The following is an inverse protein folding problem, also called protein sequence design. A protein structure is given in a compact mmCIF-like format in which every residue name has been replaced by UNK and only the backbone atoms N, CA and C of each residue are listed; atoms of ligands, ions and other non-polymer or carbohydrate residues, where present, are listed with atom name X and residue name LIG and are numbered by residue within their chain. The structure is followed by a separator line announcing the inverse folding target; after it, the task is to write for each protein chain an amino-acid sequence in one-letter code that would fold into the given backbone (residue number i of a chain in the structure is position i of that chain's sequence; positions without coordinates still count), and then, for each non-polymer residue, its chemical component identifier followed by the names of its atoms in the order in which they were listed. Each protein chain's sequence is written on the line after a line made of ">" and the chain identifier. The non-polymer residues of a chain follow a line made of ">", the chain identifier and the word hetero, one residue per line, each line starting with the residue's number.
data_IF_777587942404
#
_entry.id   IF_777587942404
#
_cell.length_a   1.000
_cell.length_b   1.000
_cell.length_c   1.000
_cell.angle_alpha   90.00
_cell.angle_beta   90.00
_cell.angle_gamma   90.00
#
_symmetry.space_group_name_H-M   'P 1'
#
loop_
_entity.id
_entity.type
_entity.pdbx_description
1 polymer ?
#
# COMPACT_ATOMS: atom_id res chain seq x y z
N UNK A 1 -14.01 0.41 22.49
CA UNK A 1 -12.85 1.37 23.37
C UNK A 1 -12.27 0.09 24.18
N UNK A 2 -12.90 -0.15 25.10
CA UNK A 2 -11.93 -0.84 26.30
C UNK A 2 -11.22 -1.69 25.91
N UNK A 3 -11.27 -2.84 24.63
CA UNK A 3 -10.72 -4.31 24.33
C UNK A 3 -9.56 -3.75 23.85
N UNK A 4 -9.13 -2.07 22.76
CA UNK A 4 -8.14 -1.77 21.69
C UNK A 4 -6.90 -1.39 23.06
N UNK A 5 -7.03 -0.83 24.45
CA UNK A 5 -6.43 -0.28 25.18
C UNK A 5 -5.96 -1.68 25.69
N UNK A 6 -6.26 -2.61 26.42
CA UNK A 6 -6.15 -4.04 26.84
C UNK A 6 -5.46 -4.44 25.67
N UNK A 7 -5.72 -4.54 24.70
CA UNK A 7 -4.69 -5.12 23.42
C UNK A 7 -3.59 -4.40 23.47
N UNK A 8 -3.02 -3.00 23.74
CA UNK A 8 -1.96 -2.96 23.75
C UNK A 8 -1.62 -3.33 25.40
N UNK A 9 -1.95 -2.98 26.31
CA UNK A 9 -1.38 -3.66 27.51
C UNK A 9 -0.90 -4.66 27.53
N UNK A 10 -1.43 -5.71 26.95
CA UNK A 10 -1.19 -7.33 26.82
C UNK A 10 -0.18 -7.53 25.87
N UNK A 11 -0.15 -6.71 24.54
CA UNK A 11 0.86 -6.92 23.50
C UNK A 11 2.35 -6.74 24.53
N UNK A 12 2.37 -5.37 25.18
CA UNK A 12 3.50 -5.20 25.91
C UNK A 12 4.06 -5.98 27.34
N UNK A 13 3.06 -6.44 28.02
CA UNK A 13 3.21 -7.71 28.81
C UNK A 13 3.47 -9.04 28.08
N UNK A 14 3.54 -9.68 26.89
CA UNK A 14 3.66 -10.66 26.62
C UNK A 14 5.07 -10.84 25.89
N UNK A 15 6.25 -11.53 26.50
CA UNK A 15 7.42 -11.35 25.72
C UNK A 15 7.85 -11.53 24.02
N UNK A 16 7.18 -12.09 23.72
CA UNK A 16 7.34 -12.74 22.41
C UNK A 16 6.74 -11.54 21.46
N UNK A 17 5.65 -11.06 21.53
CA UNK A 17 4.74 -9.73 20.41
C UNK A 17 5.47 -8.36 21.06
N UNK A 18 6.52 -8.63 22.45
CA UNK A 18 6.90 -7.33 22.43
C UNK A 18 8.34 -7.58 21.91
N UNK A 19 9.36 -8.31 21.71
CA UNK A 19 10.39 -8.56 21.45
C UNK A 19 10.30 -8.66 19.64
N UNK A 20 9.10 -8.71 18.70
CA UNK A 20 9.12 -8.47 17.75
C UNK A 20 8.49 -7.01 17.48
N UNK A 21 7.65 -6.30 18.68
CA UNK A 21 7.82 -5.28 18.32
C UNK A 21 9.05 -4.10 18.27
N UNK A 22 9.89 -4.73 19.19
CA UNK A 22 10.56 -3.93 19.67
C UNK A 22 11.66 -4.23 18.42
N UNK A 23 11.58 -5.21 18.04
CA UNK A 23 12.26 -5.67 16.53
C UNK A 23 11.73 -4.79 15.43
N UNK A 24 10.51 -4.92 15.05
CA UNK A 24 10.06 -3.34 14.43
C UNK A 24 11.03 -2.53 14.63
N UNK A 25 10.67 -1.79 15.69
CA UNK A 25 11.27 -0.49 15.96
C UNK A 25 12.37 0.03 16.03
N UNK A 26 13.11 -1.15 16.04
CA UNK A 26 15.06 -1.14 15.88
C UNK A 26 15.20 -1.08 14.74
N UNK A 27 14.61 -1.95 13.70
CA UNK A 27 14.41 -1.38 12.24
C UNK A 27 13.92 -0.42 11.92
N UNK A 28 13.54 0.43 12.37
CA UNK A 28 12.93 1.82 12.16
C UNK A 28 13.30 2.56 12.81
N UNK A 29 13.99 3.01 13.28
CA UNK A 29 15.09 3.49 13.71
C UNK A 29 16.30 3.18 13.07
N UNK A 30 16.81 2.16 12.52
CA UNK A 30 18.19 1.90 11.36
C UNK A 30 17.67 2.64 10.00
N UNK A 31 16.57 2.54 9.54
CA UNK A 31 15.95 2.75 8.51
C UNK A 31 15.64 4.13 8.24
N UNK A 32 15.11 4.96 9.83
CA UNK A 32 15.17 6.18 9.55
C UNK A 32 16.75 6.80 9.37
N UNK A 33 17.73 6.31 10.07
CA UNK A 33 19.14 6.38 10.16
C UNK A 33 19.57 6.41 8.72
N UNK A 34 19.74 5.42 7.85
CA UNK A 34 20.37 5.51 6.49
C UNK A 34 19.41 6.57 5.55
N UNK A 35 18.37 6.59 6.01
CA UNK A 35 17.45 7.53 5.35
C UNK A 35 17.37 8.89 5.51
N UNK A 36 18.76 9.43 6.14
CA UNK A 36 19.52 10.45 6.28
C UNK A 36 20.88 10.57 5.72
N UNK A 37 21.19 9.67 5.47
CA UNK A 37 22.68 9.61 4.52
C UNK A 37 22.54 10.24 3.08
N UNK A 38 23.05 11.25 2.35
CA UNK A 38 22.84 11.53 1.91
C UNK A 38 24.04 10.87 0.70
N UNK A 39 23.49 10.81 -0.20
CA UNK A 39 24.02 10.29 -2.14
C UNK A 39 25.20 11.37 -2.01
N UNK A 40 26.64 11.55 -2.50
CA UNK A 40 27.28 12.44 -2.93
C UNK A 40 26.95 12.74 -4.11
N UNK A 41 27.43 14.16 -4.47
CA UNK A 41 27.27 14.61 -6.30
C UNK A 41 25.59 15.42 -6.29
N UNK A 42 24.56 15.66 -5.68
CA UNK A 42 23.74 16.03 -5.47
C UNK A 42 23.56 17.41 -4.84
N UNK A 43 23.41 18.29 -5.08
CA UNK A 43 22.47 19.53 -4.77
C UNK A 43 21.44 19.34 -3.61
N UNK A 44 21.07 18.93 -2.52
CA UNK A 44 19.79 18.99 -2.14
C UNK A 44 18.98 20.24 -1.69
N UNK A 45 19.46 21.30 -1.43
CA UNK A 45 18.75 22.71 -1.75
C UNK A 45 18.42 22.72 -2.70
N UNK A 46 18.53 22.49 -4.38
CA UNK A 46 17.94 22.33 -4.73
C UNK A 46 16.98 21.87 -5.39
N UNK A 47 17.38 20.23 -4.97
CA UNK A 47 16.33 19.16 -5.17
C UNK A 47 15.22 19.59 -4.03
N UNK A 48 15.38 19.96 -2.91
CA UNK A 48 14.45 20.45 -2.10
C UNK A 48 13.07 21.57 -3.03
N UNK A 49 13.78 22.59 -3.47
CA UNK A 49 13.09 23.56 -3.94
C UNK A 49 12.57 22.38 -5.38
N UNK A 50 12.79 22.25 -6.34
CA UNK A 50 12.01 21.62 -7.12
C UNK A 50 11.31 20.62 -6.75
N UNK A 51 11.53 20.20 -5.54
CA UNK A 51 10.39 19.21 -4.71
C UNK A 51 8.34 20.18 -4.47
N UNK A 52 9.38 21.19 -3.79
CA UNK A 52 7.98 22.14 -3.67
C UNK A 52 7.69 22.60 -4.77
N UNK A 53 7.96 22.92 -6.32
CA UNK A 53 7.42 23.26 -7.57
C UNK A 53 6.68 21.82 -7.48
N UNK A 54 7.02 20.78 -8.01
CA UNK A 54 6.44 19.82 -8.30
C UNK A 54 5.80 18.43 -8.04
N UNK A 55 4.71 18.28 -7.64
CA UNK A 55 3.59 17.82 -6.62
C UNK A 55 3.52 16.52 -7.32
N UNK A 56 4.15 15.76 -8.23
CA UNK A 56 4.29 14.43 -8.84
C UNK A 56 5.82 13.89 -8.16
N UNK A 57 6.41 14.82 -7.69
CA UNK A 57 7.66 14.47 -7.16
C UNK A 57 7.68 14.61 -5.51
N UNK A 58 6.68 15.60 -4.90
CA UNK A 58 5.90 15.21 -3.35
C UNK A 58 5.81 13.81 -3.33
N UNK A 59 4.79 13.51 -4.04
CA UNK A 59 3.83 12.20 -4.71
C UNK A 59 4.61 11.05 -3.82
N UNK A 60 6.18 10.63 -4.94
CA UNK A 60 6.94 9.48 -4.49
C UNK A 60 7.43 9.95 -3.58
N UNK A 61 8.47 11.14 -2.81
CA UNK A 61 8.41 11.57 -2.19
C UNK A 61 7.92 10.98 -0.49
N UNK A 62 6.70 10.69 -0.83
CA UNK A 62 5.60 10.43 0.91
C UNK A 62 5.81 8.91 0.79
N UNK A 63 5.77 8.33 -0.46
CA UNK A 63 5.82 7.06 -0.45
C UNK A 63 7.34 6.38 0.12
N UNK A 64 8.13 7.24 -0.47
CA UNK A 64 9.51 6.72 -0.28
C UNK A 64 9.88 7.24 1.15
N UNK A 65 9.12 8.04 1.97
CA UNK A 65 8.91 8.51 3.60
C UNK A 65 10.21 9.50 3.61
N UNK A 66 10.29 10.30 2.56
CA UNK A 66 10.93 11.94 3.03
C UNK A 66 12.52 11.16 2.10
N UNK A 67 12.95 10.06 1.85
CA UNK A 67 14.08 9.40 1.39
C UNK A 67 14.81 10.07 -0.03
N UNK A 68 13.66 10.78 -1.05
CA UNK A 68 13.78 11.54 -2.47
C UNK A 68 14.15 12.92 -2.24
N UNK A 69 13.45 13.58 -1.30
CA UNK A 69 13.85 14.87 -0.69
C UNK A 69 15.07 14.86 -0.01
N UNK A 70 15.52 13.81 0.55
CA UNK A 70 17.04 14.39 1.20
C UNK A 70 17.79 13.46 0.34
N UNK A 71 17.53 13.03 -0.68
CA UNK A 71 18.27 12.72 -1.65
C UNK A 71 19.13 11.79 -1.13
N UNK A 72 19.01 10.40 -0.13
CA UNK A 72 19.40 9.76 0.63
C UNK A 72 19.89 8.47 -0.01
N UNK A 73 20.67 7.61 0.38
CA UNK A 73 20.82 6.40 -0.52
C UNK A 73 19.70 5.23 -0.87
N UNK A 74 18.74 5.98 -0.10
CA UNK A 74 17.86 5.22 -0.40
C UNK A 74 16.27 6.02 -1.13
N UNK A 75 17.19 6.82 -2.09
CA UNK A 75 15.87 7.76 -2.35
C UNK A 75 14.92 7.03 -3.43
N UNK A 76 15.08 5.44 -4.61
CA UNK A 76 13.98 5.36 -4.58
C UNK A 76 12.88 4.33 -4.05
N UNK A 77 13.34 4.64 -2.51
CA UNK A 77 12.74 3.84 -1.46
C UNK A 77 12.24 2.32 -2.15
N UNK A 78 10.82 1.87 -1.40
CA UNK A 78 10.58 0.94 -1.90
C UNK A 78 9.80 0.20 -3.30
N UNK A 79 9.86 1.29 -3.93
CA UNK A 79 8.59 1.33 -5.75
C UNK A 79 9.69 0.09 -6.43
N UNK A 80 10.41 0.15 -6.92
CA UNK A 80 11.36 -0.80 -7.72
C UNK A 80 10.47 -2.32 -7.46
N UNK A 81 10.77 -2.73 -5.84
CA UNK A 81 10.35 -4.00 -5.37
C UNK A 81 8.33 -3.90 -5.14
N UNK A 82 7.65 -2.89 -5.32
CA UNK A 82 6.31 -2.87 -5.33
C UNK A 82 5.60 -3.12 -6.50
N UNK A 83 6.39 -2.49 -7.75
CA UNK A 83 6.58 -2.52 -9.21
C UNK A 83 6.96 -4.19 -9.45
N UNK A 84 7.66 -4.69 -9.09
CA UNK A 84 8.25 -6.24 -9.10
C UNK A 84 7.21 -7.20 -8.58
N UNK A 85 6.65 -6.96 -7.28
CA UNK A 85 5.82 -7.77 -6.76
C UNK A 85 4.06 -7.42 -7.75
N UNK A 86 4.02 -6.05 -8.03
CA UNK A 86 3.02 -6.11 -8.48
C UNK A 86 2.94 -6.95 -10.19
N UNK A 87 3.71 -6.95 -11.33
CA UNK A 87 4.48 -7.27 -12.44
C UNK A 87 4.21 -9.02 -11.86
N UNK A 88 4.95 -9.70 -11.20
CA UNK A 88 4.59 -11.02 -10.21
C UNK A 88 3.44 -11.79 -10.89
N UNK A 89 2.41 -10.47 -9.76
CA UNK A 89 1.22 -11.32 -9.62
C UNK A 89 0.22 -11.31 -10.56
N UNK A 90 0.42 -9.78 -11.41
CA UNK A 90 -0.24 -10.42 -13.14
C UNK A 90 0.32 -11.48 -13.25
N UNK A 91 1.43 -11.87 -13.95
CA UNK A 91 2.04 -12.84 -14.35
C UNK A 91 1.59 -13.79 -13.75
N UNK A 92 1.37 -14.13 -11.94
CA UNK A 92 0.54 -15.48 -11.86
C UNK A 92 -0.62 -15.54 -12.49
N UNK A 93 -1.52 -15.29 -12.93
CA UNK A 93 -3.01 -14.78 -13.27
C UNK A 93 -2.60 -15.35 -14.99
N UNK A 94 -1.41 -14.90 -15.84
CA UNK A 94 -1.84 -14.72 -17.10
C UNK A 94 -0.73 -16.50 -17.55
N UNK A 95 0.12 -16.44 -16.15
CA UNK A 95 0.96 -17.66 -16.57
C UNK A 95 0.38 -19.19 -16.16
N UNK A 96 -0.36 -20.32 -16.26
CA UNK A 96 -1.06 -21.38 -15.12
C UNK A 96 0.34 -21.64 -14.32
N UNK A 97 1.62 -21.62 -14.90
CA UNK A 97 2.84 -22.66 -14.05
C UNK A 97 3.02 -21.53 -12.78
N UNK A 98 3.01 -20.10 -12.96
CA UNK A 98 3.06 -19.64 -11.55
C UNK A 98 2.00 -19.51 -11.00
N UNK A 99 0.70 -19.57 -11.15
CA UNK A 99 -0.32 -20.30 -10.20
C UNK A 99 -0.71 -21.32 -10.17
N UNK A 100 -0.02 -22.64 -10.46
CA UNK A 100 0.14 -23.35 -9.46
C UNK A 100 1.26 -23.67 -8.90
N UNK A 101 2.67 -23.29 -9.28
CA UNK A 101 3.55 -22.42 -8.11
C UNK A 101 2.79 -21.61 -6.91
N UNK A 102 1.72 -20.91 -7.03
CA UNK A 102 0.93 -20.11 -6.12
C UNK A 102 -0.05 -21.28 -4.77
N UNK A 103 -0.43 -22.37 -5.83
CA UNK A 103 -0.96 -23.05 -4.89
C UNK A 103 -0.38 -24.45 -4.05
N UNK A 104 0.93 -24.51 -4.63
CA UNK A 104 2.11 -25.35 -3.65
C UNK A 104 2.02 -25.20 -2.09
N UNK A 105 1.26 -23.89 -1.75
CA UNK A 105 1.65 -23.62 -0.17
C UNK A 105 2.92 -22.60 -0.07
N UNK A 106 3.47 -22.62 1.08
CA UNK A 106 4.21 -21.68 1.46
C UNK A 106 5.64 -21.84 0.67
N UNK A 107 5.99 -23.32 0.50
CA UNK A 107 7.43 -23.34 -0.75
C UNK A 107 7.01 -22.60 -2.09
N UNK A 108 5.98 -22.65 -2.51
CA UNK A 108 5.67 -22.11 -3.53
C UNK A 108 5.92 -20.52 -3.55
N UNK A 109 5.16 -19.91 -2.35
CA UNK A 109 5.11 -18.98 -1.99
C UNK A 109 6.86 -18.20 -1.74
N UNK A 110 7.52 -18.74 -1.58
CA UNK A 110 8.87 -18.58 -1.10
C UNK A 110 9.29 -18.30 -2.74
N UNK A 111 9.36 -19.32 -3.85
CA UNK A 111 9.91 -19.06 -4.95
C UNK A 111 9.05 -17.98 -5.73
N UNK A 112 7.53 -17.71 -5.55
CA UNK A 112 7.39 -16.58 -6.15
C UNK A 112 8.11 -15.14 -5.71
N UNK A 113 8.26 -15.19 -4.15
CA UNK A 113 8.81 -14.06 -3.64
C UNK A 113 10.65 -14.04 -3.99
N UNK A 114 11.40 -14.93 -4.68
CA UNK A 114 12.61 -14.93 -4.84
C UNK A 114 12.03 -14.28 -6.51
N UNK A 115 11.45 -14.76 -7.23
CA UNK A 115 11.76 -14.31 -8.14
C UNK A 115 11.22 -12.87 -8.46
N UNK A 116 10.55 -12.14 -7.60
CA UNK A 116 10.24 -11.22 -6.86
C UNK A 116 11.56 -10.39 -6.66
N UNK A 117 11.94 -10.82 -5.89
CA UNK A 117 13.28 -10.17 -5.43
C UNK A 117 14.18 -9.69 -7.01
N UNK A 118 14.77 -11.06 -7.22
CA UNK A 118 15.25 -11.15 -8.76
C UNK A 118 15.37 -10.10 -9.61
N UNK A 119 13.71 -9.65 -9.88
CA UNK A 119 13.48 -8.85 -10.90
C UNK A 119 13.07 -7.54 -10.39
N UNK A 120 13.73 -7.28 -9.02
CA UNK A 120 13.53 -5.70 -8.35
C UNK A 120 14.96 -5.30 -8.81
N UNK A 121 16.07 -6.30 -8.59
CA UNK A 121 17.26 -5.52 -8.86
C UNK A 121 17.80 -5.06 -10.18
N UNK A 122 17.22 -5.86 -11.71
CA UNK A 122 17.06 -5.28 -13.19
C UNK A 122 16.33 -3.79 -12.92
N UNK A 123 14.97 -3.85 -12.64
CA UNK A 123 13.80 -2.34 -12.18
C UNK A 123 14.44 -1.19 -11.26
N UNK A 124 15.54 -1.89 -10.19
CA UNK A 124 15.75 -0.38 -9.02
C UNK A 124 17.30 0.02 -10.37
N UNK A 125 17.42 -0.70 -10.87
CA UNK A 125 19.09 -0.07 -11.66
C UNK A 125 18.41 0.31 -12.70
N UNK A 126 17.20 0.29 -13.84
CA UNK A 126 16.56 1.18 -14.57
C UNK A 126 15.50 2.53 -14.11
N UNK A 127 15.06 2.40 -12.86
CA UNK A 127 14.62 3.25 -12.08
C UNK A 127 15.85 3.93 -11.66
N UNK A 128 17.10 3.92 -11.25
CA UNK A 128 18.17 4.57 -10.80
C UNK A 128 19.01 5.40 -12.11
N UNK A 129 18.39 4.89 -13.44
CA UNK A 129 19.32 5.24 -14.42
C UNK A 129 17.70 6.34 -14.62
N UNK A 130 16.68 6.31 -14.79
CA UNK A 130 15.31 7.22 -15.23
C UNK A 130 15.61 8.20 -14.20
N UNK A 131 16.03 8.35 -12.71
CA UNK A 131 16.24 9.10 -11.73
C UNK A 131 17.12 10.30 -12.20
N UNK A 132 18.16 9.71 -12.26
CA UNK A 132 19.52 10.22 -12.61
C UNK A 132 19.47 11.12 -14.25
N UNK A 133 18.73 10.85 -14.75
CA UNK A 133 18.49 11.65 -16.62
C UNK A 133 17.18 12.42 -16.19
N UNK A 134 16.47 12.07 -14.99
CA UNK A 134 15.82 13.33 -14.76
C UNK A 134 16.11 14.79 -14.02
N UNK A 135 16.96 14.16 -13.03
CA UNK A 135 17.45 15.49 -12.46
C UNK A 135 19.02 16.09 -12.74
N UNK A 136 19.37 15.41 -14.33
CA UNK A 136 19.95 15.94 -14.91
C UNK A 136 19.13 17.58 -15.95
N UNK A 137 18.46 16.57 -16.79
CA UNK A 137 17.40 17.61 -17.49
C UNK A 137 17.23 18.45 -16.47
N UNK A 138 16.85 18.71 -15.72
CA UNK A 138 16.64 19.70 -14.39
C UNK A 138 17.55 20.72 -13.84
N UNK A 139 19.08 20.03 -13.83
CA UNK A 139 19.50 20.75 -14.06
C UNK A 139 20.36 20.64 -12.44
N UNK A 140 19.57 19.96 -11.54
CA UNK A 140 20.46 19.80 -10.06
C UNK A 140 21.51 18.62 -9.97
N UNK A 141 21.65 17.89 -11.11
CA UNK A 141 23.15 16.96 -11.00
C UNK A 141 24.24 17.67 -12.39
N UNK A 142 25.53 18.10 -11.71
CA UNK A 142 25.97 18.01 -13.17
C UNK A 142 26.47 16.55 -13.82
N UNK A 143 27.21 16.65 -15.12
CA UNK A 143 27.52 15.18 -15.63
C UNK A 143 28.77 15.16 -14.82
N UNK A 144 27.73 13.98 -14.49
CA UNK A 144 28.79 12.60 -13.99
C UNK A 144 29.58 12.15 -14.58
N UNK A 145 30.87 12.08 -14.50
CA UNK A 145 32.02 10.83 -15.23
C UNK A 145 31.18 9.68 -14.95
N UNK A 146 31.71 8.51 -16.06
CA UNK A 146 31.26 7.59 -16.20
C UNK A 146 31.36 6.51 -14.95
N UNK A 147 32.42 6.17 -14.19
CA UNK A 147 32.64 6.14 -13.07
C UNK A 147 31.83 6.53 -11.53
N UNK A 148 31.34 7.66 -11.42
CA UNK A 148 30.22 8.02 -10.59
C UNK A 148 29.02 7.89 -10.84
N UNK A 149 28.44 7.68 -12.44
CA UNK A 149 26.72 7.39 -13.02
C UNK A 149 27.07 5.53 -12.48
N UNK A 150 28.37 4.99 -12.21
CA UNK A 150 27.54 3.67 -11.69
C UNK A 150 27.74 3.69 -10.05
N UNK A 151 28.70 4.29 -9.89
CA UNK A 151 28.43 4.22 -8.86
C UNK A 151 27.37 4.99 -7.61
N UNK A 152 26.93 5.55 -8.19
CA UNK A 152 25.73 6.16 -8.28
C UNK A 152 23.97 4.95 -8.34
N UNK A 153 24.54 4.79 -9.79
CA UNK A 153 23.22 3.64 -9.75
C UNK A 153 23.06 2.36 -9.06
N UNK A 154 24.56 2.06 -8.65
CA UNK A 154 24.49 0.62 -7.79
C UNK A 154 24.32 1.15 -5.94
N UNK A 155 24.86 3.01 -5.74
CA UNK A 155 24.39 3.07 -4.19
C UNK A 155 22.83 2.93 -4.22
N UNK A 156 21.84 3.70 -5.35
CA UNK A 156 20.62 3.98 -5.34
C UNK A 156 20.12 2.49 -5.32
N UNK A 157 20.59 1.81 -5.75
CA UNK A 157 19.60 0.31 -6.34
C UNK A 157 20.45 -0.36 -5.33
N UNK A 158 21.54 -0.63 -4.25
CA UNK A 158 21.74 -1.22 -3.17
C UNK A 158 21.14 -0.84 -2.01
N UNK A 159 20.92 0.70 -2.16
CA UNK A 159 19.98 1.50 -0.86
C UNK A 159 18.29 0.92 -0.76
N UNK A 160 18.05 0.70 -2.28
CA UNK A 160 16.73 -0.27 -2.47
C UNK A 160 16.72 -1.67 -1.81
N UNK A 161 17.42 -2.28 -2.67
CA UNK A 161 17.25 -3.63 -2.01
C UNK A 161 17.68 -3.93 -0.57
N UNK A 162 18.84 -3.01 0.20
CA UNK A 162 18.92 -3.02 1.39
C UNK A 162 17.72 -2.28 2.53
N UNK A 163 16.67 -1.68 1.88
CA UNK A 163 15.61 -1.53 2.30
C UNK A 163 14.25 -3.04 2.37
N UNK A 164 14.49 -3.51 1.14
CA UNK A 164 13.48 -4.83 0.94
C UNK A 164 14.12 -5.59 1.77
N UNK A 165 15.24 -5.97 2.09
CA UNK A 165 15.71 -6.78 3.18
C UNK A 165 15.25 -6.85 4.22
N UNK A 166 15.36 -5.19 4.92
CA UNK A 166 14.70 -4.86 6.01
C UNK A 166 13.17 -4.99 6.17
N UNK A 167 12.42 -5.17 5.11
CA UNK A 167 10.93 -5.01 5.39
C UNK A 167 10.80 -6.69 5.28
N UNK A 168 11.55 -7.99 4.47
CA UNK A 168 11.81 -9.16 4.61
C UNK A 168 11.63 -9.38 6.21
N UNK A 169 13.02 -8.62 6.63
CA UNK A 169 13.43 -9.27 8.26
C UNK A 169 12.07 -8.64 8.79
N UNK A 170 11.60 -7.82 8.94
CA UNK A 170 10.15 -6.83 9.51
C UNK A 170 9.04 -8.29 9.64
N UNK A 171 8.99 -9.08 8.42
CA UNK A 171 8.01 -9.56 8.21
C UNK A 171 8.17 -11.47 8.53
N UNK A 172 9.46 -11.76 8.79
CA UNK A 172 9.92 -13.04 9.33
C UNK A 172 9.48 -12.64 10.80
N UNK A 173 10.58 -12.00 11.38
CA UNK A 173 10.79 -11.50 12.95
C UNK A 173 10.00 -10.76 13.50
N UNK A 174 8.83 -9.88 13.21
CA UNK A 174 8.53 -8.68 13.32
C UNK A 174 6.93 -8.83 13.61
N UNK A 175 6.27 -8.14 12.92
CA UNK A 175 5.02 -7.71 13.07
C UNK A 175 4.12 -7.73 12.23
N UNK A 176 3.27 -8.24 11.55
CA UNK A 176 2.63 -7.72 9.74
C UNK A 176 3.40 -8.18 8.60
N UNK A 177 2.88 -7.14 7.85
CA UNK A 177 3.49 -7.04 6.60
C UNK A 177 4.88 -5.89 7.06
N UNK A 178 6.13 -6.32 7.02
CA UNK A 178 6.97 -5.53 6.95
C UNK A 178 7.62 -3.81 6.16
N UNK A 179 6.82 -4.59 4.78
CA UNK A 179 7.00 -3.41 3.58
C UNK A 179 6.03 -2.23 3.79
N UNK A 180 4.70 -2.88 3.80
CA UNK A 180 3.56 -2.08 4.67
C UNK A 180 3.78 -1.34 5.57
N UNK A 181 4.74 -1.61 6.86
CA UNK A 181 5.19 -1.02 7.51
C UNK A 181 6.07 -0.16 7.18
N UNK A 182 7.02 -0.31 6.94
CA UNK A 182 7.96 0.69 6.22
C UNK A 182 7.63 1.55 5.90
N UNK A 183 6.61 1.61 4.65
CA UNK A 183 5.74 2.92 4.22
C UNK A 183 4.82 3.54 5.34
N UNK A 184 4.71 2.56 5.97
CA UNK A 184 3.68 3.72 7.35
C UNK A 184 4.72 4.16 7.98
N UNK A 185 5.92 3.86 8.20
CA UNK A 185 6.83 4.67 9.13
C UNK A 185 7.42 5.83 8.29
N UNK A 186 7.64 5.69 7.14
CA UNK A 186 7.99 6.56 6.21
C UNK A 186 6.64 7.36 5.93
N UNK A 187 6.00 7.52 5.83
CA UNK A 187 4.38 8.51 5.84
C UNK A 187 4.61 9.22 7.44
N UNK A 188 4.46 8.80 8.42
CA UNK A 188 4.46 9.13 9.65
C UNK A 188 5.34 9.86 10.09
N UNK A 189 6.50 9.53 10.05
CA UNK A 189 7.81 10.41 10.12
C UNK A 189 7.62 11.70 9.49
N UNK A 190 7.07 12.23 8.36
CA UNK A 190 6.69 13.07 7.88
C UNK A 190 5.67 14.10 8.96
N UNK A 191 4.86 13.68 9.34
CA UNK A 191 3.93 14.28 9.98
C UNK A 191 4.41 15.10 10.76
N UNK A 192 5.28 14.98 11.94
CA UNK A 192 6.01 16.21 12.67
C UNK A 192 6.21 17.30 12.00
N UNK A 193 7.12 17.43 10.77
CA UNK A 193 7.54 18.20 10.01
C UNK A 193 6.21 19.14 9.38
N UNK A 194 5.06 18.76 8.85
CA UNK A 194 4.29 19.50 8.39
C UNK A 194 3.54 19.95 9.57
N UNK A 195 3.17 19.02 10.42
CA UNK A 195 2.66 19.71 11.60
C UNK A 195 3.34 21.01 11.82
N UNK A 196 4.50 20.51 12.73
CA UNK A 196 5.71 22.23 12.51
C UNK A 196 5.51 22.90 11.78
N UNK A 197 5.31 23.07 10.33
CA UNK A 197 5.43 23.96 9.14
C UNK A 197 4.27 24.66 9.63
N UNK A 198 2.80 23.75 9.67
CA UNK A 198 1.70 24.42 9.71
C UNK A 198 1.22 25.15 10.76
N UNK A 199 2.07 24.97 11.90
CA UNK A 199 1.95 25.64 12.90
C UNK A 199 2.45 26.89 13.47
N UNK A 200 3.81 26.99 12.41
CA UNK A 200 4.72 28.16 12.17
C UNK A 200 4.53 29.05 11.30
N UNK A 201 3.16 28.84 10.37
CA UNK A 201 2.38 29.57 9.32
C UNK A 201 0.76 30.15 9.61
N UNK A 202 0.51 29.74 10.86
CA UNK A 202 -0.26 30.31 11.88
C UNK A 202 -0.66 31.87 11.88
N UNK A 203 -1.54 32.38 10.56
CA UNK A 203 -1.78 33.58 10.21
C UNK A 203 -3.41 33.43 11.16
N UNK A 204 -3.83 34.37 11.74
CA UNK A 204 -5.36 34.78 12.16
C UNK A 204 -6.13 34.46 11.00
N UNK A 205 -6.14 34.74 9.34
CA UNK A 205 -6.81 34.36 8.52
C UNK A 205 -6.87 32.82 8.31
N UNK A 206 -5.91 32.14 8.42
CA UNK A 206 -5.56 30.59 8.55
C UNK A 206 -6.32 29.54 9.24
N UNK A 207 -6.43 30.40 10.58
CA UNK A 207 -6.97 29.56 11.58
C UNK A 207 -7.98 29.02 10.96
N UNK A 208 -9.26 29.42 10.23
CA UNK A 208 -10.99 29.00 10.10
C UNK A 208 -9.93 27.60 8.72
N UNK A 209 -9.44 27.54 7.90
CA UNK A 209 -9.09 26.58 6.99
C UNK A 209 -7.93 25.23 7.66
N UNK A 210 -7.40 26.13 8.99
CA UNK A 210 -6.66 24.86 9.43
C UNK A 210 -7.44 23.84 10.39
N UNK A 211 -8.98 24.52 11.01
CA UNK A 211 -9.45 23.72 11.60
C UNK A 211 -11.03 22.97 10.51
N UNK A 212 -10.79 23.59 9.43
CA UNK A 212 -11.80 22.67 8.31
C UNK A 212 -11.29 21.67 8.05
N UNK A 213 -9.85 21.92 7.53
CA UNK A 213 -8.59 20.95 7.60
C UNK A 213 -8.89 19.43 8.42
N UNK A 214 -8.60 19.91 9.64
CA UNK A 214 -8.92 19.01 10.99
C UNK A 214 -9.97 18.48 11.28
N UNK A 215 -11.05 18.57 11.08
CA UNK A 215 -12.35 18.39 10.66
C UNK A 215 -12.64 17.47 9.85
N UNK A 216 -12.36 17.94 8.38
CA UNK A 216 -12.47 16.82 7.46
C UNK A 216 -11.22 16.15 7.32
N UNK A 217 -9.70 15.93 8.29
CA UNK A 217 -9.35 14.52 8.31
C UNK A 217 -9.97 13.77 9.36
N UNK A 218 -10.12 13.95 10.77
CA UNK A 218 -11.17 13.36 11.61
C UNK A 218 -12.39 12.62 10.62
N UNK A 219 -12.87 13.44 9.78
CA UNK A 219 -14.22 12.89 8.79
C UNK A 219 -13.83 11.11 7.69
N UNK A 220 -12.57 11.82 7.35
CA UNK A 220 -12.26 11.01 5.81
C UNK A 220 -11.47 9.69 6.98
N UNK A 221 -10.78 10.05 8.05
CA UNK A 221 -10.16 8.64 8.91
C UNK A 221 -11.29 7.68 9.68
N UNK A 222 -12.39 8.52 10.14
CA UNK A 222 -13.56 7.99 10.62
C UNK A 222 -13.97 6.99 9.37
N UNK A 223 -14.27 7.15 8.28
CA UNK A 223 -15.26 7.02 7.18
C UNK A 223 -14.29 5.79 6.56
N UNK A 224 -13.17 5.87 6.76
CA UNK A 224 -12.03 4.96 6.15
C UNK A 224 -12.28 3.46 7.74
N UNK A 225 -12.13 3.80 8.69
CA UNK A 225 -12.45 2.78 9.99
C UNK A 225 -13.43 2.33 9.50
N UNK A 226 -14.92 2.90 9.44
CA UNK A 226 -15.75 1.84 9.43
C UNK A 226 -15.89 1.10 7.98
N UNK A 227 -15.60 1.68 7.55
CA UNK A 227 -15.79 0.56 5.55
C UNK A 227 -14.88 -0.41 6.09
N UNK A 228 -13.45 -0.35 6.30
CA UNK A 228 -12.40 -1.35 6.72
C UNK A 228 -12.88 -2.37 7.99
N UNK A 229 -13.81 -1.92 8.82
CA UNK A 229 -14.49 -2.82 9.63
C UNK A 229 -15.68 -3.36 9.35
N UNK A 230 -16.20 -2.58 8.39
CA UNK A 230 -17.75 -3.33 7.91
C UNK A 230 -17.34 -4.61 7.34
N UNK A 231 -18.24 -5.36 7.51
CA UNK A 231 -18.24 -6.88 7.59
C UNK A 231 -19.42 -7.44 6.79
N UNK A 232 -19.99 -8.17 5.56
CA UNK A 232 -21.26 -8.93 5.76
C UNK A 232 -20.82 -10.30 6.29
N UNK A 233 -21.52 -10.74 7.63
CA UNK A 233 -21.62 -11.86 7.56
C UNK A 233 -22.75 -13.16 7.48
N UNK A 234 -21.83 -14.24 6.76
CA UNK A 234 -23.10 -15.16 6.15
C UNK A 234 -23.08 -16.43 6.84
N UNK A 235 -24.13 -16.64 7.16
CA UNK A 235 -24.80 -18.10 7.99
C UNK A 235 -23.82 -19.21 7.33
N UNK A 236 -23.00 -20.19 7.91
CA UNK A 236 -23.13 -21.38 7.28
C UNK A 236 -22.92 -21.98 8.04
N UNK A 237 -23.96 -23.28 7.95
CA UNK A 237 -23.92 -24.25 9.29
C UNK A 237 -23.20 -25.61 8.49
N UNK A 238 -22.73 -26.02 9.36
CA UNK A 238 -22.00 -27.44 9.48
C UNK A 238 -22.82 -28.55 9.77
N UNK A 239 -22.81 -29.59 8.83
CA UNK A 239 -23.51 -31.14 9.18
C UNK A 239 -23.09 -31.27 10.78
N UNK A 240 -24.76 -31.76 11.30
CA UNK A 240 -24.47 -32.76 12.77
C UNK A 240 -23.52 -34.28 12.42
N UNK A 241 -23.25 -34.30 13.45
CA UNK A 241 -22.87 -35.96 13.33
C UNK A 241 -23.74 -36.04 14.52
N UNK A 242 -24.87 -37.47 14.29
CA UNK A 242 -25.62 -38.33 15.33
C UNK A 242 -24.83 -39.02 15.52
N UNK A 243 -24.42 -39.55 16.67
CA UNK A 243 -23.79 -40.65 16.94
C UNK A 243 -24.43 -41.04 18.46
N UNK A 244 -25.40 -42.11 18.03
CA UNK A 244 -26.20 -42.81 19.33
C UNK A 244 -27.54 -41.28 19.80
N UNK A 245 -27.80 -41.54 21.19
CA UNK A 245 -29.07 -40.29 21.57
C UNK A 245 -28.35 -39.07 21.82
N UNK A 246 -27.11 -38.96 21.11
CA UNK A 246 -26.67 -37.36 21.70
C UNK A 246 -26.53 -37.13 20.36
N UNK A 247 -26.95 -35.61 19.95
CA UNK A 247 -26.50 -34.81 19.02
C UNK A 247 -25.19 -34.30 19.19
N UNK A 248 -23.98 -34.43 18.63
CA UNK A 248 -22.64 -33.53 18.19
C UNK A 248 -22.90 -32.45 16.98
N UNK A 249 -22.43 -31.54 17.42
CA UNK A 249 -22.09 -30.39 16.57
C UNK A 249 -23.22 -30.17 16.25
N UNK A 250 -23.37 -28.90 14.67
CA UNK A 250 -24.53 -28.10 14.17
C UNK A 250 -24.27 -26.50 14.61
N UNK A 251 -23.27 -26.43 15.47
CA UNK A 251 -23.11 -25.10 15.58
C UNK A 251 -22.91 -24.29 14.15
N UNK A 252 -23.62 -22.76 14.26
CA UNK A 252 -24.05 -22.01 12.90
C UNK A 252 -22.77 -21.20 13.59
N UNK A 253 -21.71 -21.20 12.38
CA UNK A 253 -20.78 -20.00 12.17
C UNK A 253 -21.49 -18.96 11.40
N UNK A 254 -20.28 -18.00 10.57
CA UNK A 254 -20.34 -17.07 10.05
C UNK A 254 -18.88 -17.02 9.34
N UNK A 255 -19.45 -16.88 8.38
CA UNK A 255 -17.85 -16.08 6.93
C UNK A 255 -18.10 -15.00 7.31
N UNK A 256 -16.85 -14.23 7.57
CA UNK A 256 -17.67 -12.57 7.33
C UNK A 256 -16.58 -12.20 6.06
N UNK A 257 -17.58 -11.57 5.08
CA UNK A 257 -16.73 -10.78 4.31
C UNK A 257 -16.81 -9.16 4.21
N UNK A 258 -15.52 -8.85 3.73
CA UNK A 258 -15.20 -7.36 4.33
C UNK A 258 -15.84 -6.85 3.40
N UNK A 259 -16.07 -5.50 3.88
CA UNK A 259 -16.67 -4.39 2.81
C UNK A 259 -15.16 -4.21 1.59
N UNK A 260 -13.77 -4.13 2.17
CA UNK A 260 -12.69 -3.70 1.72
C UNK A 260 -12.21 -4.98 1.73
N UNK A 261 -12.13 -5.74 0.97
CA UNK A 261 -11.05 -7.34 0.81
C UNK A 261 -9.76 -6.87 0.10
N UNK A 262 -9.55 -5.59 -0.66
CA UNK A 262 -8.51 -5.71 -1.30
C UNK A 262 -7.18 -4.87 -0.51
N UNK A 263 -7.54 -4.21 0.60
CA UNK A 263 -6.72 -3.14 1.18
C UNK A 263 -6.48 -2.32 0.66
N UNK A 264 -5.21 -1.86 1.10
CA UNK A 264 -4.55 -0.42 -0.14
C UNK A 264 -4.10 -0.75 -1.23
N UNK A 265 -3.79 -2.02 -1.55
CA UNK A 265 -2.85 -2.35 -2.63
C UNK A 265 -3.38 -1.62 -4.08
N UNK A 266 -4.11 -2.15 -4.53
CA UNK A 266 -5.25 -1.53 -5.61
C UNK A 266 -5.09 -0.34 -5.83
N UNK A 267 -5.15 0.64 -4.92
CA UNK A 267 -4.70 2.15 -4.80
C UNK A 267 -3.36 2.43 -5.07
N UNK A 268 -2.37 1.78 -4.57
CA UNK A 268 -1.29 2.02 -4.95
C UNK A 268 -0.75 1.84 -6.59
N UNK A 269 -1.36 0.15 -7.28
CA UNK A 269 -1.08 0.30 -8.35
C UNK A 269 -1.71 1.31 -9.20
N UNK A 270 -2.85 1.53 -8.92
CA UNK A 270 -3.39 2.83 -10.02
C UNK A 270 -2.70 4.07 -10.07
N UNK A 271 -2.05 4.46 -8.73
CA UNK A 271 -1.29 5.46 -8.85
C UNK A 271 0.12 4.94 -9.54
N UNK A 272 0.53 3.45 -9.55
CA UNK A 272 2.09 3.81 -10.60
C UNK A 272 1.67 3.80 -11.93
N UNK A 273 0.28 3.22 -12.29
CA UNK A 273 -0.36 3.13 -13.55
C UNK A 273 -0.38 4.35 -14.10
N UNK A 274 -0.88 5.48 -13.20
CA UNK A 274 -1.36 6.85 -13.61
C UNK A 274 0.00 7.99 -13.94
N UNK A 275 1.39 7.17 -13.05
CA UNK A 275 2.47 7.89 -13.34
C UNK A 275 3.14 7.49 -14.37
N UNK A 276 3.27 6.43 -14.47
CA UNK A 276 3.90 5.92 -15.78
C UNK A 276 4.14 6.89 -17.02
N UNK A 277 2.85 7.22 -17.63
CA UNK A 277 2.75 8.00 -18.57
C UNK A 277 3.19 9.42 -18.82
N UNK A 278 3.07 10.03 -17.06
CA UNK A 278 3.61 11.27 -16.67
C UNK A 278 5.33 11.28 -16.69
N UNK A 279 5.84 9.87 -16.59
CA UNK A 279 7.01 9.69 -16.29
C UNK A 279 7.52 9.85 -18.03
N UNK A 280 7.10 8.91 -18.75
CA UNK A 280 7.63 8.42 -20.07
C UNK A 280 7.26 10.48 -21.00
N UNK A 281 6.46 11.10 -20.40
CA UNK A 281 5.68 12.44 -21.41
C UNK A 281 7.09 13.03 -21.03
N UNK A 282 7.35 13.77 -19.54
CA UNK A 282 8.47 14.25 -19.12
C UNK A 282 9.42 14.01 -19.35
N UNK A 283 10.05 13.02 -19.57
CA UNK A 283 11.29 12.33 -20.46
C UNK A 283 11.30 12.75 -21.87
N UNK A 284 10.57 12.32 -22.62
CA UNK A 284 10.18 12.61 -23.90
C UNK A 284 10.16 14.17 -24.27
N UNK A 285 9.67 14.97 -23.40
CA UNK A 285 9.79 16.04 -23.89
C UNK A 285 10.93 16.93 -23.76
N UNK A 286 12.25 16.73 -23.65
CA UNK A 286 13.59 16.94 -23.70
C UNK A 286 14.14 16.31 -24.94
N UNK A 287 13.47 15.84 -25.80
CA UNK A 287 13.85 15.24 -26.86
C UNK A 287 13.65 16.16 -28.02
N UNK A 288 14.99 16.16 -28.56
CA UNK A 288 15.12 17.41 -29.58
C UNK A 288 14.13 17.40 -30.46
N UNK A 289 13.11 16.20 -31.15
CA UNK A 289 12.50 16.21 -31.68
C UNK A 289 11.12 16.98 -31.51
N UNK A 290 10.63 18.16 -32.12
CA UNK A 290 9.82 18.60 -32.01
C UNK A 290 8.57 18.08 -32.60
N UNK A 291 8.01 17.05 -32.90
CA UNK A 291 6.75 16.52 -33.23
C UNK A 291 6.66 15.22 -32.06
N UNK A 292 7.71 14.79 -31.29
CA UNK A 292 7.68 14.10 -30.22
C UNK A 292 7.05 15.06 -28.67
N UNK A 293 8.02 15.73 -29.07
CA UNK A 293 8.61 17.18 -27.87
C UNK A 293 6.57 17.25 -27.48
N UNK A 294 6.00 17.79 -28.61
CA UNK A 294 4.59 17.91 -28.72
C UNK A 294 3.80 17.38 -28.46
N UNK A 295 3.64 16.08 -28.42
CA UNK A 295 3.27 14.93 -28.03
C UNK A 295 3.03 14.78 -26.43
N UNK A 296 4.62 14.31 -26.70
CA UNK A 296 4.75 14.34 -25.27
C UNK A 296 4.21 15.73 -23.95
N UNK A 297 4.80 16.97 -24.20
CA UNK A 297 3.92 18.17 -23.17
C UNK A 297 2.57 18.01 -23.21
N UNK A 298 1.48 17.28 -24.08
CA UNK A 298 0.18 17.33 -24.39
C UNK A 298 -0.07 16.39 -23.62
N UNK A 299 0.42 14.98 -23.66
CA UNK A 299 -0.04 14.19 -22.69
C UNK A 299 0.93 14.58 -20.78
N UNK A 300 1.69 15.18 -20.82
CA UNK A 300 2.32 15.58 -19.60
C UNK A 300 0.84 16.32 -19.02
N UNK A 301 0.14 17.56 -20.04
CA UNK A 301 -0.44 18.07 -19.76
C UNK A 301 -2.12 17.63 -19.33
N UNK A 302 -2.15 16.25 -20.18
CA UNK A 302 -3.82 15.83 -19.44
C UNK A 302 -3.52 15.22 -18.46
N UNK A 303 -1.81 14.21 -17.93
CA UNK A 303 -1.79 13.66 -16.50
C UNK A 303 -1.34 14.56 -15.63
N UNK A 304 -1.40 16.19 -15.60
CA UNK A 304 -1.52 17.03 -14.41
C UNK A 304 -2.02 16.52 -13.20
N UNK A 305 -1.56 15.92 -12.02
CA UNK A 305 -2.18 15.37 -10.63
C UNK A 305 -3.37 16.79 -10.54
N UNK A 306 -3.33 18.08 -11.17
CA UNK A 306 -4.38 18.96 -10.81
C UNK A 306 -6.16 18.92 -11.40
N UNK A 307 -5.54 18.02 -12.56
CA UNK A 307 -6.16 18.12 -13.48
C UNK A 307 -7.48 17.14 -13.70
N UNK A 308 -8.91 17.37 -13.89
CA UNK A 308 -9.82 16.42 -13.68
C UNK A 308 -10.00 15.13 -14.73
N UNK A 309 -9.36 15.15 -15.62
CA UNK A 309 -8.96 13.96 -16.52
C UNK A 309 -8.11 12.99 -15.74
N UNK A 310 -7.13 13.27 -15.00
CA UNK A 310 -6.18 12.51 -13.93
C UNK A 310 -7.12 12.36 -12.97
N UNK A 311 -7.65 12.83 -12.03
CA UNK A 311 -8.45 12.69 -11.20
C UNK A 311 -9.47 11.49 -11.97
N UNK A 312 -10.15 11.72 -12.82
CA UNK A 312 -11.10 10.62 -13.50
C UNK A 312 -10.29 9.59 -13.79
N UNK A 313 -9.58 9.20 -14.30
CA UNK A 313 -8.84 8.20 -14.65
C UNK A 313 -8.30 7.50 -13.92
N UNK A 314 -7.64 8.26 -12.70
CA UNK A 314 -7.52 7.81 -11.38
C UNK A 314 -8.28 6.50 -10.77
N UNK A 315 -9.79 7.74 -10.20
CA UNK A 315 -10.85 7.28 -9.79
C UNK A 315 -10.94 6.06 -10.76
N UNK A 316 -11.29 5.16 -12.18
CA UNK A 316 -11.63 4.33 -12.87
C UNK A 316 -10.81 3.43 -12.64
N UNK A 317 -9.32 3.67 -12.54
CA UNK A 317 -8.17 2.57 -12.07
C UNK A 317 -8.68 2.15 -10.75
N UNK A 318 -8.33 2.96 -9.56
CA UNK A 318 -8.72 2.71 -8.27
C UNK A 318 -9.76 1.43 -8.10
N UNK A 319 -11.11 2.00 -9.04
CA UNK A 319 -12.18 0.88 -8.92
C UNK A 319 -12.02 -0.23 -9.40
N UNK A 320 -11.18 0.00 -10.67
CA UNK A 320 -11.17 -1.56 -11.45
C UNK A 320 -10.09 -2.40 -11.09
N UNK A 321 -8.74 -1.98 -10.72
CA UNK A 321 -8.31 -2.79 -9.59
C UNK A 321 -8.65 -3.02 -8.51
N UNK A 322 -9.33 -3.00 -7.53
CA UNK A 322 -10.21 -3.21 -6.65
C UNK A 322 -11.36 -4.12 -7.24
N UNK A 323 -11.52 -4.21 -8.18
CA UNK A 323 -12.56 -5.07 -8.57
C UNK A 323 -11.48 -6.35 -9.07
N UNK A 324 -10.37 -6.31 -9.90
CA UNK A 324 -9.29 -7.30 -10.41
C UNK A 324 -8.54 -7.78 -9.28
N UNK A 325 -7.86 -7.25 -8.20
CA UNK A 325 -7.75 -7.36 -7.19
C UNK A 325 -8.49 -8.58 -5.85
N UNK A 326 -9.77 -7.87 -5.98
CA UNK A 326 -10.46 -8.63 -5.01
C UNK A 326 -11.26 -10.15 -5.76
N UNK A 327 -11.55 -9.83 -6.86
CA UNK A 327 -11.89 -11.25 -7.73
C UNK A 327 -10.54 -12.42 -8.10
N UNK A 328 -9.03 -11.26 -7.68
CA UNK A 328 -7.93 -12.72 -7.71
C UNK A 328 -7.41 -13.29 -6.62
N UNK A 329 -7.65 -12.06 -5.40
CA UNK A 329 -7.73 -13.18 -3.83
C UNK A 329 -8.84 -13.86 -3.58
N UNK A 330 -10.34 -13.71 -3.84
CA UNK A 330 -11.36 -14.43 -3.11
C UNK A 330 -11.69 -14.84 -4.77
N UNK A 331 -11.51 -15.96 -4.42
CA UNK A 331 -11.96 -17.34 -5.46
C UNK A 331 -13.20 -17.94 -4.91
N UNK A 332 -14.83 -17.47 -5.21
CA UNK A 332 -15.95 -17.97 -4.36
C UNK A 332 -15.80 -19.36 -4.58
N UNK A 333 -15.59 -20.17 -6.07
CA UNK A 333 -15.07 -21.60 -6.74
C UNK A 333 -14.42 -22.52 -4.95
N UNK A 334 -13.36 -21.63 -4.68
CA UNK A 334 -12.58 -22.51 -3.99
C UNK A 334 -12.99 -22.59 -2.48
N UNK A 335 -13.53 -20.88 -2.23
CA UNK A 335 -14.37 -20.86 -0.92
C UNK A 335 -15.62 -22.14 -0.77
N UNK A 336 -16.22 -22.53 -1.70
CA UNK A 336 -17.24 -22.78 -1.80
C UNK A 336 -17.20 -24.56 -1.85
N UNK A 337 -16.08 -24.84 -2.81
CA UNK A 337 -15.08 -26.07 -2.41
C UNK A 337 -14.74 -26.84 -0.91
N UNK A 338 -14.19 -25.39 -0.17
CA UNK A 338 -13.58 -25.41 1.06
C UNK A 338 -15.14 -25.90 2.01
N UNK A 339 -15.63 -25.26 2.05
CA UNK A 339 -17.16 -25.43 2.90
C UNK A 339 -18.00 -26.51 2.84
N UNK A 340 -17.69 -26.88 1.45
CA UNK A 340 -18.33 -27.99 1.09
C UNK A 340 -17.35 -29.36 1.53
N UNK A 341 -16.18 -29.29 1.63
CA UNK A 341 -15.40 -30.72 1.87
C UNK A 341 -15.39 -30.39 3.69
N UNK A 342 -15.50 -29.21 4.45
CA UNK A 342 -15.69 -29.87 5.69
C UNK A 342 -17.41 -29.83 6.42
N UNK A 343 -17.92 -29.76 5.11
CA UNK A 343 -19.67 -30.82 5.52
C UNK A 343 -20.30 -29.13 5.83
N UNK A 344 -19.61 -28.39 5.37
CA UNK A 344 -20.53 -26.55 5.92
C UNK A 344 -21.59 -26.87 4.38
N UNK A 345 -22.44 -26.18 4.72
CA UNK A 345 -23.62 -25.30 3.83
C UNK A 345 -24.42 -24.38 3.98
N UNK A 346 -24.75 -23.32 3.09
CA UNK A 346 -25.93 -22.38 3.04
C UNK A 346 -26.67 -21.94 3.43
N UNK A 347 -27.54 -22.00 3.93
CA UNK A 347 -29.23 -22.50 4.74
C UNK A 347 -29.85 -22.01 3.02
N UNK A 348 -30.41 -22.53 2.80
CA UNK A 348 -31.21 -22.51 1.50
C UNK A 348 -30.79 -22.44 0.12
N UNK A 349 -29.65 -22.88 0.30
CA UNK A 349 -28.55 -23.26 -1.15
C UNK A 349 -27.29 -24.65 -1.08
N UNK A 350 -27.98 -25.08 -2.20
CA UNK A 350 -27.18 -26.30 -2.51
C UNK A 350 -25.72 -26.11 -2.23
N UNK A 351 -24.92 -27.11 -1.81
CA UNK A 351 -23.48 -27.20 -1.75
C UNK A 351 -22.76 -27.27 -3.25
N UNK A 352 -21.40 -26.64 -3.41
CA UNK A 352 -20.91 -26.75 -4.57
C UNK A 352 -21.43 -25.21 -5.86
N UNK A 353 -21.49 -25.62 -6.98
CA UNK A 353 -21.73 -24.15 -7.63
C UNK A 353 -22.52 -23.62 -7.41
N UNK A 354 -24.21 -23.93 -7.22
CA UNK A 354 -24.90 -22.99 -6.37
C UNK A 354 -24.38 -21.78 -5.12
N UNK A 355 -23.65 -22.70 -4.59
CA UNK A 355 -22.98 -21.91 -3.18
C UNK A 355 -22.16 -20.85 -3.73
N UNK A 356 -20.86 -21.26 -4.65
CA UNK A 356 -20.01 -20.49 -5.49
C UNK A 356 -20.56 -19.38 -6.12
N UNK A 357 -21.83 -19.06 -7.29
CA UNK A 357 -22.80 -18.17 -7.53
C UNK A 357 -23.22 -16.99 -6.62
N UNK A 358 -23.15 -18.06 -5.46
CA UNK A 358 -24.26 -16.84 -4.27
C UNK A 358 -23.05 -16.07 -4.16
N UNK A 359 -22.19 -16.61 -3.41
CA UNK A 359 -21.10 -15.76 -2.82
C UNK A 359 -20.45 -14.61 -3.94
N UNK A 360 -20.59 -15.20 -5.18
CA UNK A 360 -19.87 -14.47 -6.07
C UNK A 360 -20.83 -13.06 -6.43
N UNK A 361 -22.24 -13.11 -6.29
CA UNK A 361 -23.11 -12.37 -6.23
C UNK A 361 -23.19 -11.28 -5.13
N UNK A 362 -22.87 -11.96 -4.26
CA UNK A 362 -22.70 -11.00 -3.21
C UNK A 362 -21.47 -10.27 -2.97
N UNK A 363 -20.22 -10.54 -3.17
CA UNK A 363 -18.75 -10.27 -3.28
C UNK A 363 -18.78 -8.98 -4.58
N UNK A 364 -19.47 -9.60 -5.64
CA UNK A 364 -19.63 -8.16 -7.15
C UNK A 364 -20.31 -6.87 -6.22
N UNK A 365 -21.43 -7.08 -5.50
CA UNK A 365 -21.91 -6.06 -5.24
C UNK A 365 -21.69 -5.51 -3.72
N UNK A 366 -21.07 -5.70 -2.88
CA UNK A 366 -19.92 -5.19 -1.75
C UNK A 366 -19.15 -4.58 -2.19
N UNK A 367 -17.90 -5.28 -3.35
CA UNK A 367 -17.05 -4.58 -3.74
C UNK A 367 -17.38 -3.44 -4.56
N UNK A 368 -18.37 -3.37 -5.21
CA UNK A 368 -18.67 -1.84 -6.00
C UNK A 368 -18.62 -0.84 -4.92
N UNK A 369 -19.47 -0.90 -3.75
CA UNK A 369 -19.11 -0.39 -2.64
C UNK A 369 -18.03 0.36 -2.04
N UNK A 370 -17.45 -0.82 -2.10
CA UNK A 370 -15.63 -0.80 -1.68
C UNK A 370 -14.78 -0.03 -2.78
N UNK A 371 -14.91 -0.39 -3.40
CA UNK A 371 -14.15 0.41 -5.00
C UNK A 371 -14.44 1.66 -5.49
N UNK A 372 -16.04 2.14 -5.20
CA UNK A 372 -16.11 3.31 -5.16
C UNK A 372 -15.79 4.28 -3.79
N UNK A 373 -16.38 3.71 -2.94
CA UNK A 373 -15.22 4.28 -1.51
C UNK A 373 -13.93 4.77 -1.63
N UNK A 374 -13.06 3.54 -1.71
CA UNK A 374 -11.66 4.04 -2.22
C UNK A 374 -11.15 5.03 -3.22
N UNK A 375 -11.98 4.88 -4.07
CA UNK A 375 -11.90 6.03 -5.28
C UNK A 375 -12.57 7.05 -5.08
N UNK A 376 -13.52 7.51 -4.46
CA UNK A 376 -13.67 8.78 -3.88
C UNK A 376 -12.49 9.38 -2.69
N UNK A 377 -11.98 8.26 -2.16
CA UNK A 377 -11.31 8.57 -1.10
C UNK A 377 -9.64 9.04 -1.88
N UNK A 378 -9.67 8.73 -3.16
CA UNK A 378 -8.39 9.00 -4.01
C UNK A 378 -8.12 9.78 -4.34
N UNK A 379 -9.35 10.41 -4.61
CA UNK A 379 -9.06 11.55 -5.41
C UNK A 379 -10.00 13.15 -4.18
N UNK A 380 -10.50 12.45 -3.01
CA UNK A 380 -11.16 13.71 -2.03
C UNK A 380 -9.70 14.49 -2.23
N UNK A 381 -8.02 14.31 -1.80
CA UNK A 381 -7.76 15.40 -1.02
C UNK A 381 -7.46 16.56 -2.58
N UNK A 382 -7.55 16.14 -3.59
CA UNK A 382 -7.55 17.11 -4.78
C UNK A 382 -8.60 17.72 -5.21
N UNK A 383 -9.72 17.21 -4.85
CA UNK A 383 -10.87 17.68 -4.78
C UNK A 383 -10.85 18.95 -3.77
N UNK A 384 -10.43 18.65 -2.88
CA UNK A 384 -10.89 19.57 -1.39
C UNK A 384 -9.70 20.56 -1.91
N UNK A 385 -8.20 20.79 -2.22
CA UNK A 385 -7.55 21.06 -2.53
C UNK A 385 -8.07 22.44 -3.65
N UNK A 386 -8.47 22.15 -4.84
CA UNK A 386 -8.97 22.79 -5.57
C UNK A 386 -9.94 23.69 -4.77
N UNK A 387 -10.51 23.72 -4.19
CA UNK A 387 -11.95 24.23 -2.96
C UNK A 387 -10.66 25.25 -2.13
N UNK A 388 -9.46 24.73 -1.29
CA UNK A 388 -9.54 25.56 -0.24
C UNK A 388 -7.79 26.11 -0.59
N UNK A 389 -7.41 25.86 -1.63
CA UNK A 389 -6.35 26.66 -2.29
C UNK A 389 -4.97 26.00 -1.47
N UNK A 390 -4.88 25.14 -0.83
CA UNK A 390 -4.02 25.06 0.22
C UNK A 390 -3.35 23.57 -0.08
N UNK A 391 -2.07 24.24 -0.84
CA UNK A 391 -1.30 22.95 -1.61
C UNK A 391 -0.63 21.66 -0.76
N UNK A 392 -0.84 22.02 0.87
CA UNK A 392 0.08 21.13 1.03
C UNK A 392 -0.99 20.19 1.45
N UNK A 393 -2.25 19.97 1.52
CA UNK A 393 -3.21 19.29 1.26
C UNK A 393 -3.24 18.22 0.91
N UNK A 394 -2.43 17.74 -0.47
CA UNK A 394 -2.33 16.52 -1.03
C UNK A 394 -2.00 15.25 -0.28
N UNK A 395 -0.36 15.56 0.04
CA UNK A 395 0.21 15.47 0.40
C UNK A 395 -0.05 14.36 1.76
N UNK A 396 -1.48 15.28 2.80
CA UNK A 396 -1.53 14.21 3.63
C UNK A 396 -2.27 13.22 2.97
N UNK A 397 -3.55 13.28 2.37
CA UNK A 397 -4.91 12.50 2.00
C UNK A 397 -4.70 10.98 1.29
N UNK A 398 -3.75 10.98 0.38
CA UNK A 398 -3.03 9.63 0.07
C UNK A 398 -2.28 8.79 1.78
N UNK A 399 -1.47 9.39 2.31
CA UNK A 399 -0.84 8.81 2.72
C UNK A 399 -1.87 8.54 4.45
N UNK A 400 -2.83 9.20 4.21
CA UNK A 400 -3.96 8.66 5.62
C UNK A 400 -4.01 7.65 5.42
N UNK A 401 -4.92 7.01 4.35
CA UNK A 401 -5.06 5.87 3.83
C UNK A 401 -4.37 4.33 4.34
N UNK A 402 -3.15 5.37 3.27
CA UNK A 402 -2.07 4.00 3.74
C UNK A 402 -1.92 4.10 5.33
N UNK A 403 -1.97 4.99 5.96
CA UNK A 403 -1.77 4.67 7.47
C UNK A 403 -2.71 3.96 8.20
N UNK A 404 -3.86 4.38 7.81
CA UNK A 404 -5.10 3.52 8.70
C UNK A 404 -5.18 2.37 8.38
N UNK A 405 -5.12 2.08 6.91
CA UNK A 405 -5.36 0.88 7.03
C UNK A 405 -4.23 -0.39 7.08
N UNK A 406 -2.81 -0.12 7.38
CA UNK A 406 -1.37 -0.87 7.94
C UNK A 406 -1.84 -0.49 9.43
N UNK A 407 -2.77 0.27 10.04
CA UNK A 407 -2.39 0.44 11.70
C UNK A 407 -3.26 -0.62 11.91
N UNK A 408 -4.69 -0.88 11.06
CA UNK A 408 -6.12 -1.61 11.07
C UNK A 408 -5.02 -3.16 10.92
N UNK A 409 -4.65 -3.29 9.73
CA UNK A 409 -4.34 -4.43 9.64
C UNK A 409 -2.81 -5.40 10.55
N UNK A 410 -1.91 -4.09 11.12
CA UNK A 410 -0.96 -4.64 12.22
C UNK A 410 -2.02 -5.15 13.83
N UNK A 411 -2.97 -4.31 13.94
CA UNK A 411 -3.67 -4.70 15.52
C UNK A 411 -4.15 -5.92 14.74
N UNK A 412 -5.10 -6.43 13.75
CA UNK A 412 -5.24 -7.47 13.56
C UNK A 412 -4.21 -8.45 13.77
N UNK A 413 -3.48 -8.48 12.95
CA UNK A 413 -2.24 -9.33 13.11
C UNK A 413 -1.54 -9.41 14.57
N UNK A 414 -1.57 -8.48 15.56
CA UNK A 414 -1.43 -8.88 17.05
C UNK A 414 -2.00 -9.45 17.34
N UNK A 415 -3.82 -9.02 17.29
CA UNK A 415 -5.13 -9.43 18.17
C UNK A 415 -4.87 -11.27 17.86
N UNK A 416 -4.51 -11.64 16.54
CA UNK A 416 -4.16 -13.22 16.31
C UNK A 416 -3.69 -13.96 16.92
N UNK A 417 -2.31 -13.76 16.57
CA UNK A 417 -1.03 -13.80 17.62
C UNK A 417 -1.34 -13.88 19.30
N UNK A 418 -2.25 -12.64 19.95
CA UNK A 418 -2.38 -13.18 20.87
C UNK A 418 -3.66 -13.92 21.19
N UNK A 419 -4.13 -14.48 20.78
CA UNK A 419 -5.89 -15.35 20.48
C UNK A 419 -4.90 -16.96 20.23
N UNK A 420 -4.35 -17.08 19.44
CA UNK A 420 -3.39 -18.36 19.13
C UNK A 420 -2.90 -18.78 20.38
N UNK A 421 -2.34 -17.93 20.85
CA UNK A 421 -1.53 -18.13 22.40
C UNK A 421 -2.56 -18.48 23.39
N UNK A 422 -3.73 -17.39 23.41
CA UNK A 422 -4.65 -17.74 24.82
C UNK A 422 -5.09 -19.19 24.07
N UNK A 423 -5.66 -20.16 23.00
CA UNK A 423 -5.95 -21.20 22.70
C UNK A 423 -4.81 -22.22 23.10
N UNK A 424 -3.64 -21.95 22.99
CA UNK A 424 -2.48 -22.94 23.20
C UNK A 424 -2.62 -23.20 24.98
N UNK A 425 -2.49 -22.40 25.77
CA UNK A 425 -3.21 -22.25 26.93
C UNK A 425 -4.43 -22.98 27.98
N UNK A 426 -5.01 -23.01 26.87
CA UNK A 426 -6.78 -23.39 27.67
C UNK A 426 -6.39 -25.20 26.85
N UNK A 427 -5.76 -25.56 25.92
CA UNK A 427 -5.23 -26.90 25.25
C UNK A 427 -4.52 -27.93 26.42
N UNK A 428 -3.65 -26.91 27.44
CA UNK A 428 -2.61 -27.86 28.14
C UNK A 428 -3.71 -27.52 29.53
#
# INVERSE_FOLDING_TARGET
>A
MKNLLSIFKNSFKTPDVRSKLLFTAVIFVVFRIFAHIPVPGVNVAQLKALFAQNQFLGLLDIFSGGTLANFSVMALGLNPYINASIILQLLTMVFPKLEELSKEGETGRQKINQYTRMLTVPLAALQAIGMYALLRSQGIIKLLPSVELVAFIVTVSAGTILLMWFGELITERGIGNGISLLIFAGIVGRLPVVFGQTVSTINAENIVNILIFAVMGLIVISAIVVINEATRQITVYYAKRVRGNKIYGGQSTHLPLRLNQAGVIPIIFAVSLVLMPSLIANYLSASSNEALRNVATTVAMWFNPTGILYNGLYFFLVVGFTYFYTAVIFSPKKIADEIQKYGGFIPGIRPGIPTASYLNYILTRITLVGAIFLGVIAILPTVVQSFTNIQNLILGGTGILIVVSVVLETIKAIEAQLVMRNYDAYSR
#
